data_IF_036464275033
#
_entry.id   IF_036464275033
#
_cell.length_a   1.000
_cell.length_b   1.000
_cell.length_c   1.000
_cell.angle_alpha   90.00
_cell.angle_beta   90.00
_cell.angle_gamma   90.00
#
_symmetry.space_group_name_H-M   'P 1'
#
loop_
_entity.id
_entity.type
_entity.pdbx_description
1 polymer ?
#
# COMPACT_ATOMS: atom_id res chain seq x y z
N UNK A 1 -32.37 28.79 12.46
CA UNK A 1 -32.67 27.57 12.13
C UNK A 1 -31.85 26.96 11.01
N UNK A 2 -31.29 26.29 11.32
CA UNK A 2 -30.03 25.04 10.47
C UNK A 2 -29.34 25.44 8.93
N UNK A 3 -28.09 25.44 9.28
CA UNK A 3 -27.22 24.87 8.33
C UNK A 3 -27.51 24.26 7.02
N UNK A 4 -26.12 24.95 6.42
CA UNK A 4 -25.54 24.00 4.95
C UNK A 4 -24.42 23.33 5.64
N UNK A 5 -24.33 22.42 5.43
CA UNK A 5 -23.43 21.33 4.53
C UNK A 5 -21.86 21.67 4.53
N UNK A 6 -21.34 20.54 5.46
CA UNK A 6 -19.97 20.31 5.37
C UNK A 6 -19.37 19.83 3.77
N UNK A 7 -18.61 20.55 2.73
CA UNK A 7 -18.33 19.86 1.56
C UNK A 7 -16.83 20.03 1.79
N UNK A 8 -16.39 18.93 1.97
CA UNK A 8 -15.21 18.63 1.09
C UNK A 8 -13.50 19.49 1.83
N UNK A 9 -13.87 19.01 3.25
CA UNK A 9 -12.12 19.09 3.88
C UNK A 9 -10.59 19.10 2.57
N UNK A 10 -9.95 19.79 3.29
CA UNK A 10 -8.96 20.63 2.81
C UNK A 10 -7.40 19.18 2.42
N UNK A 11 -7.58 18.42 1.30
CA UNK A 11 -6.25 17.55 1.78
C UNK A 11 -4.92 17.45 0.88
N UNK A 12 -4.76 19.11 0.70
CA UNK A 12 -3.39 19.82 -0.77
C UNK A 12 -2.69 20.55 0.24
N UNK A 13 -1.35 20.66 1.00
CA UNK A 13 -0.03 21.15 1.56
C UNK A 13 -0.32 21.39 3.21
N UNK A 14 -0.09 19.93 3.62
CA UNK A 14 0.54 20.23 5.18
C UNK A 14 1.38 19.23 5.46
N UNK A 15 2.88 19.45 5.60
CA UNK A 15 3.41 18.65 5.88
C UNK A 15 3.91 18.43 7.05
N UNK A 16 3.38 17.87 8.34
CA UNK A 16 2.93 17.89 9.61
C UNK A 16 4.82 17.68 10.50
N UNK A 17 5.01 18.98 10.82
CA UNK A 17 6.49 19.08 11.57
C UNK A 17 6.21 17.94 12.90
N UNK A 18 6.20 17.06 12.80
CA UNK A 18 6.15 15.93 14.05
C UNK A 18 7.47 15.46 14.15
N UNK A 19 8.40 16.61 14.32
CA UNK A 19 9.84 16.72 14.92
C UNK A 19 9.81 15.81 16.27
N UNK A 20 10.64 15.44 16.69
CA UNK A 20 10.83 14.56 18.04
C UNK A 20 9.87 13.22 18.50
N UNK A 21 10.05 12.22 18.07
CA UNK A 21 9.64 10.54 19.15
C UNK A 21 9.81 9.56 18.42
N UNK A 22 10.19 9.42 16.68
CA UNK A 22 10.56 8.14 16.09
C UNK A 22 11.97 8.11 16.18
N UNK A 23 12.12 6.63 16.23
CA UNK A 23 13.16 6.13 16.31
C UNK A 23 13.99 6.80 14.45
N UNK A 24 15.06 6.61 14.38
CA UNK A 24 15.47 7.09 13.01
C UNK A 24 14.71 6.03 12.00
N UNK A 25 15.13 4.73 12.49
CA UNK A 25 14.13 3.80 12.01
C UNK A 25 12.72 4.08 11.43
N UNK A 26 12.43 4.75 12.05
CA UNK A 26 10.48 4.45 12.53
C UNK A 26 10.15 6.21 11.17
N UNK A 27 11.37 7.05 11.14
CA UNK A 27 11.00 7.66 10.37
C UNK A 27 11.68 7.42 8.62
N UNK A 28 12.55 6.79 8.79
CA UNK A 28 13.14 6.19 7.35
C UNK A 28 12.06 5.41 6.81
N UNK A 29 11.26 4.53 7.67
CA UNK A 29 9.82 3.83 7.08
C UNK A 29 9.07 4.61 6.75
N UNK A 30 8.59 5.58 7.34
CA UNK A 30 7.52 6.62 7.24
C UNK A 30 7.75 7.33 5.80
N UNK A 31 8.91 7.84 5.51
CA UNK A 31 9.09 8.31 4.61
C UNK A 31 8.97 7.28 3.05
N UNK A 32 9.61 5.79 3.42
CA UNK A 32 9.63 4.88 1.92
C UNK A 32 7.91 4.94 2.10
N UNK A 33 7.05 4.48 2.73
CA UNK A 33 5.55 4.47 3.08
C UNK A 33 4.76 5.29 2.31
N UNK A 34 5.13 6.69 2.85
CA UNK A 34 5.11 7.65 2.08
C UNK A 34 5.29 8.08 0.72
N UNK A 35 6.46 7.58 -0.03
CA UNK A 35 6.66 7.59 -1.42
C UNK A 35 5.94 6.32 -2.13
N UNK A 36 5.51 5.08 -1.20
CA UNK A 36 5.56 3.75 -1.98
C UNK A 36 3.30 4.75 -2.03
N UNK A 37 3.23 5.04 -1.13
CA UNK A 37 1.68 5.92 -1.50
C UNK A 37 1.44 6.83 -2.66
N UNK A 38 2.36 7.54 -3.11
CA UNK A 38 2.98 8.59 -4.40
C UNK A 38 2.97 7.71 -5.53
N UNK A 39 3.61 6.78 -5.86
CA UNK A 39 3.74 6.08 -6.35
C UNK A 39 2.11 5.28 -6.68
N UNK A 40 1.02 4.49 -6.11
CA UNK A 40 0.71 4.28 -6.01
C UNK A 40 -0.37 4.82 -6.81
N UNK A 41 -0.85 6.72 -5.99
CA UNK A 41 -1.25 7.52 -6.63
C UNK A 41 -1.63 7.76 -8.08
N UNK A 42 0.20 7.67 -8.64
CA UNK A 42 0.34 7.55 -10.08
C UNK A 42 -0.13 6.50 -10.47
N UNK A 43 0.12 4.96 -10.27
CA UNK A 43 -0.40 4.54 -10.42
C UNK A 43 -2.15 4.30 -10.96
N UNK A 44 -2.78 4.71 -10.08
CA UNK A 44 -4.43 4.58 -9.98
C UNK A 44 -4.57 6.03 -11.30
N UNK A 45 -3.94 6.61 -11.67
CA UNK A 45 -4.37 7.96 -12.77
C UNK A 45 -3.62 7.71 -13.99
N UNK A 46 -2.72 6.51 -14.30
CA UNK A 46 -3.12 6.26 -15.62
C UNK A 46 -1.40 5.31 -16.02
N UNK A 47 -0.75 5.17 -14.94
CA UNK A 47 0.73 4.08 -15.04
C UNK A 47 -0.06 3.02 -14.33
N UNK A 48 -0.18 2.05 -15.16
CA UNK A 48 -1.03 0.83 -14.62
C UNK A 48 0.48 -0.26 -14.38
N UNK A 49 -0.17 -1.32 -13.42
CA UNK A 49 1.14 -2.26 -13.48
C UNK A 49 1.34 -3.15 -14.15
N UNK A 50 0.92 -2.80 -15.30
CA UNK A 50 1.60 -3.51 -16.29
C UNK A 50 2.54 -3.93 -16.59
N UNK A 51 3.46 -3.01 -16.10
CA UNK A 51 5.09 -3.54 -16.52
C UNK A 51 6.19 -4.08 -14.90
N UNK A 52 6.49 -4.54 -15.51
CA UNK A 52 7.17 -5.19 -14.04
C UNK A 52 8.01 -4.17 -13.58
N UNK A 53 8.89 -3.33 -14.53
CA UNK A 53 9.58 -1.78 -13.73
C UNK A 53 8.80 -0.87 -12.67
N UNK A 54 7.36 -0.99 -13.08
CA UNK A 54 6.65 0.08 -12.39
C UNK A 54 6.41 -0.83 -10.67
N UNK A 55 6.43 -2.51 -11.28
CA UNK A 55 5.67 -3.39 -10.26
C UNK A 55 6.82 -2.88 -9.21
N UNK A 56 7.82 -3.49 -9.64
CA UNK A 56 9.83 -2.91 -8.68
C UNK A 56 9.41 -1.86 -8.18
N UNK A 57 9.60 -0.77 -9.02
CA UNK A 57 9.30 0.61 -8.36
C UNK A 57 8.73 0.56 -6.73
N UNK A 58 7.61 0.41 -7.25
CA UNK A 58 6.30 0.27 -5.90
C UNK A 58 6.57 -0.31 -4.67
N UNK A 59 7.46 -1.75 -5.10
CA UNK A 59 7.42 -2.92 -4.45
C UNK A 59 8.64 -2.33 -3.21
N UNK A 60 9.86 -1.22 -4.17
CA UNK A 60 11.17 -1.11 -3.40
C UNK A 60 10.49 0.12 -2.43
N UNK A 61 9.61 0.82 -2.50
CA UNK A 61 9.46 1.23 -1.44
C UNK A 61 8.83 1.16 -0.26
N UNK A 62 7.22 -0.03 -1.12
CA UNK A 62 6.66 -0.45 -0.33
C UNK A 62 7.23 -1.70 1.12
N UNK A 63 7.99 -2.35 0.66
CA UNK A 63 9.18 -3.35 1.05
C UNK A 63 10.13 -2.86 2.04
N UNK A 64 11.10 -2.10 1.10
CA UNK A 64 12.15 -1.44 2.04
C UNK A 64 12.17 -1.19 3.57
N UNK A 65 10.75 -0.86 3.96
CA UNK A 65 10.83 -0.66 5.85
C UNK A 65 10.98 -2.01 6.19
N UNK A 66 10.51 -3.40 5.61
CA UNK A 66 10.16 -4.01 6.40
C UNK A 66 11.61 -5.07 6.93
N UNK A 67 11.88 -5.39 8.00
CA UNK A 67 13.06 -6.14 8.75
C UNK A 67 13.46 -7.58 7.89
N UNK A 68 12.54 -8.23 7.46
CA UNK A 68 12.08 -9.31 7.69
C UNK A 68 11.20 -10.04 6.27
N UNK A 69 11.48 -11.04 5.52
CA UNK A 69 10.63 -11.91 4.76
C UNK A 69 9.65 -11.36 4.89
N UNK A 70 8.44 -11.41 3.88
CA UNK A 70 7.19 -11.02 3.68
C UNK A 70 6.15 -11.84 2.50
N UNK A 71 5.16 -12.15 2.34
CA UNK A 71 4.68 -12.51 1.39
C UNK A 71 3.56 -11.76 1.40
N UNK A 72 3.56 -11.05 0.36
CA UNK A 72 2.16 -10.18 -0.18
C UNK A 72 1.70 -10.31 -1.31
N UNK A 73 0.23 -9.89 -1.31
CA UNK A 73 -0.74 -9.62 -2.33
C UNK A 73 -0.82 -8.90 -2.68
N UNK A 74 -0.92 -8.70 -4.00
CA UNK A 74 -1.15 -7.04 -4.97
C UNK A 74 -2.61 -7.59 -5.43
N UNK A 75 -3.72 -6.92 -5.05
CA UNK A 75 -4.95 -7.01 -5.38
C UNK A 75 -5.39 -6.11 -6.72
N UNK A 76 -5.23 -6.78 -8.13
CA UNK A 76 -5.61 -5.34 -9.16
C UNK A 76 -7.23 -5.50 -9.41
N UNK A 77 -7.35 -4.43 -10.46
CA UNK A 77 -8.35 -4.77 -11.22
C UNK A 77 -8.10 -4.98 -12.29
N UNK A 78 -8.95 -5.29 -13.63
CA UNK A 78 -9.60 -5.41 -14.85
C UNK A 78 -8.24 -4.91 -15.59
N UNK A 79 -8.20 -3.33 -15.28
CA UNK A 79 -7.31 -2.53 -15.89
C UNK A 79 -5.79 -2.19 -15.46
N UNK A 80 -5.62 -3.18 -14.39
CA UNK A 80 -4.18 -3.48 -13.95
C UNK A 80 -3.70 -2.36 -13.10
N UNK A 81 -4.60 -1.52 -12.20
CA UNK A 81 -4.34 -0.86 -11.09
C UNK A 81 -4.96 -1.47 -10.02
N UNK A 82 -4.13 -0.97 -8.69
CA UNK A 82 -3.93 -1.58 -7.24
C UNK A 82 -5.06 -1.34 -6.79
N UNK A 83 -5.71 -2.10 -6.27
CA UNK A 83 -6.99 -2.11 -5.46
C UNK A 83 -6.69 -2.05 -4.10
N UNK A 84 -5.60 -2.89 -3.86
CA UNK A 84 -5.38 -3.04 -2.41
C UNK A 84 -3.87 -3.83 -2.38
N UNK A 85 -2.94 -3.56 -1.77
CA UNK A 85 -1.48 -4.29 -1.21
C UNK A 85 -1.68 -4.84 -0.31
N UNK A 86 -1.83 -6.43 0.62
CA UNK A 86 -2.16 -7.04 1.67
C UNK A 86 -0.46 -7.97 1.62
N UNK A 87 -0.12 -7.89 3.44
CA UNK A 87 0.20 -8.43 3.51
C UNK A 87 -0.02 -9.62 4.18
N UNK A 88 0.40 -11.07 3.67
CA UNK A 88 -0.65 -12.03 4.59
C UNK A 88 0.52 -13.19 5.41
N UNK A 89 1.72 -13.04 5.22
CA UNK A 89 2.79 -13.52 6.31
C UNK A 89 3.63 -13.10 6.34
N UNK A 90 4.13 -13.23 7.93
CA UNK A 90 5.56 -12.74 7.94
C UNK A 90 6.62 -13.36 8.42
N UNK A 91 7.56 -13.64 7.94
CA UNK A 91 8.13 -14.52 8.47
C UNK A 91 9.44 -15.35 7.20
N UNK A 92 10.11 -16.05 7.04
CA UNK A 92 10.83 -17.09 5.99
C UNK A 92 10.35 -17.45 4.47
N UNK A 93 9.95 -17.31 3.41
CA UNK A 93 9.01 -17.62 2.49
C UNK A 93 9.56 -19.08 2.52
N UNK A 94 10.75 -19.17 2.31
CA UNK A 94 11.25 -20.99 2.05
C UNK A 94 10.62 -21.65 3.35
N UNK A 95 9.63 -21.49 4.25
CA UNK A 95 9.24 -22.41 5.74
C UNK A 95 7.99 -21.70 5.65
N UNK A 96 7.05 -20.97 5.03
CA UNK A 96 5.91 -20.48 4.96
C UNK A 96 5.10 -21.19 4.19
N UNK A 97 4.16 -22.09 4.25
CA UNK A 97 3.90 -22.62 3.81
C UNK A 97 2.29 -21.66 3.58
N UNK A 98 2.49 -21.06 2.02
CA UNK A 98 1.10 -20.32 1.49
C UNK A 98 -0.02 -21.64 1.32
N UNK A 99 -0.67 -21.06 1.51
CA UNK A 99 -2.18 -22.15 1.20
C UNK A 99 -2.91 -21.39 0.04
N UNK A 100 -3.28 -21.88 -1.06
CA UNK A 100 -3.94 -21.04 -2.07
C UNK A 100 -5.49 -21.13 -1.60
N UNK A 101 -5.82 -21.46 -0.67
CA UNK A 101 -7.55 -21.20 0.03
C UNK A 101 -7.27 -20.04 0.43
N UNK A 102 -5.93 -19.45 1.71
CA UNK A 102 -5.71 -18.47 2.50
C UNK A 102 -6.13 -16.54 1.06
N UNK A 103 -5.44 -17.31 0.37
CA UNK A 103 -5.05 -16.14 -1.09
C UNK A 103 -6.66 -16.11 -1.56
N UNK A 104 -7.40 -17.08 -1.83
CA UNK A 104 -8.33 -16.73 -2.68
C UNK A 104 -9.79 -16.10 -1.85
N UNK A 105 -9.49 -16.79 -0.26
CA UNK A 105 -10.13 -15.84 0.78
C UNK A 105 -10.25 -14.17 0.50
N UNK A 106 -8.78 -14.14 1.01
CA UNK A 106 -8.77 -12.20 0.90
C UNK A 106 -8.84 -12.19 -0.21
N UNK A 107 -8.77 -12.25 -1.78
CA UNK A 107 -9.39 -11.90 -2.97
C UNK A 107 -10.67 -11.88 -2.92
N UNK A 108 -11.57 -13.08 -2.36
CA UNK A 108 -13.04 -12.35 -2.76
C UNK A 108 -13.57 -11.23 -1.26
N UNK A 109 -12.79 -11.24 0.14
CA UNK A 109 -13.02 -9.96 0.74
C UNK A 109 -12.39 -8.70 0.02
N UNK A 110 -11.72 -8.79 -0.68
CA UNK A 110 -11.31 -7.36 -1.57
C UNK A 110 -12.83 -7.06 -2.86
N UNK A 111 -13.02 -8.52 -3.13
CA UNK A 111 -13.75 -8.12 -4.11
C UNK A 111 -15.47 -7.61 -3.57
N UNK A 112 -15.85 -7.83 -2.12
CA UNK A 112 -16.89 -7.93 -1.88
C UNK A 112 -17.17 -6.45 -1.26
N UNK A 113 -15.97 -5.79 -1.24
CA UNK A 113 -15.39 -4.32 -0.01
C UNK A 113 -15.56 -3.64 -1.74
N UNK A 114 -15.61 -3.79 -2.58
CA UNK A 114 -15.62 -2.98 -4.00
C UNK A 114 -17.21 -2.37 -4.44
#
# INVERSE_FOLDING_TARGET
>A
MNLPTIVKEQAMTHFPRHRYLLSQRAYEHRVLEEAAEILEQRYVRGETFARTENTTEYLRCKLAGYEHEIFAVLFLDNQHRLIEFKELFRGTVDAASVYPREVLKEALNVNEQR
#
